data_IF_448907158079
#
_entry.id   IF_448907158079
#
_cell.length_a   1.000
_cell.length_b   1.000
_cell.length_c   1.000
_cell.angle_alpha   90.00
_cell.angle_beta   90.00
_cell.angle_gamma   90.00
#
_symmetry.space_group_name_H-M   'P 1'
#
loop_
_entity.id
_entity.type
_entity.pdbx_description
1 polymer ?
#
# COMPACT_ATOMS: atom_id res chain seq x y z
N UNK A 1 16.20 7.32 12.97
CA UNK A 1 15.53 5.87 12.30
C UNK A 1 15.33 6.32 10.77
N UNK A 2 15.87 5.17 9.92
CA UNK A 2 15.22 5.52 8.61
C UNK A 2 13.70 5.29 8.66
N UNK A 3 12.76 6.61 8.85
CA UNK A 3 11.23 6.57 8.31
C UNK A 3 11.18 6.49 6.73
N UNK A 4 11.21 5.20 6.60
CA UNK A 4 11.69 4.28 5.19
C UNK A 4 9.75 4.32 4.40
N UNK A 5 9.09 5.16 3.58
CA UNK A 5 8.17 4.87 2.90
C UNK A 5 8.03 3.30 2.25
N UNK A 6 6.69 2.60 2.01
CA UNK A 6 7.13 1.44 1.36
C UNK A 6 6.37 1.68 0.86
N UNK A 7 6.39 1.41 -0.71
CA UNK A 7 5.59 1.14 -1.53
C UNK A 7 4.75 -0.10 -1.78
N UNK A 8 3.34 0.04 -1.94
CA UNK A 8 2.44 -1.51 -2.06
C UNK A 8 1.71 -1.16 -2.97
N UNK A 9 0.56 -2.01 -3.38
CA UNK A 9 0.12 -1.83 -4.69
C UNK A 9 -1.78 -2.36 -3.78
N UNK A 10 -2.76 -1.93 -4.34
CA UNK A 10 -3.97 -1.76 -3.94
C UNK A 10 -4.94 -2.32 -5.12
N UNK A 11 -5.56 -3.65 -4.68
CA UNK A 11 -6.53 -3.99 -5.79
C UNK A 11 -7.88 -3.83 -5.64
N UNK A 12 -8.55 -3.85 -6.70
CA UNK A 12 -9.92 -3.68 -6.43
C UNK A 12 -10.67 -4.10 -7.61
N UNK A 13 -11.86 -4.46 -7.62
CA UNK A 13 -12.51 -5.25 -8.59
C UNK A 13 -12.45 -4.65 -10.04
N UNK A 14 -11.92 -5.14 -10.89
CA UNK A 14 -12.46 -4.84 -12.11
C UNK A 14 -11.48 -3.10 -12.55
N UNK A 15 -10.43 -3.11 -11.99
CA UNK A 15 -9.46 -2.06 -12.19
C UNK A 15 -8.30 -2.66 -11.84
N UNK A 16 -7.20 -1.47 -12.86
CA UNK A 16 -5.99 -1.09 -12.24
C UNK A 16 -5.53 -1.11 -10.70
N UNK A 17 -4.34 -1.61 -10.29
CA UNK A 17 -4.16 -1.57 -8.46
C UNK A 17 -3.51 -0.49 -8.37
N UNK A 18 -3.89 0.34 -7.34
CA UNK A 18 -3.61 1.72 -6.78
C UNK A 18 -2.00 1.20 -6.24
N UNK A 19 -1.47 2.08 -6.88
CA UNK A 19 0.41 1.98 -6.36
C UNK A 19 0.15 3.63 -5.65
N UNK A 20 0.86 3.18 -4.47
CA UNK A 20 1.30 4.24 -3.28
C UNK A 20 2.16 3.62 -2.17
N UNK A 21 3.05 4.88 -1.59
CA UNK A 21 3.71 4.75 -0.94
C UNK A 21 3.31 5.30 0.56
N UNK A 22 3.25 4.60 1.51
CA UNK A 22 2.74 4.89 2.79
C UNK A 22 4.31 4.30 4.16
N UNK A 23 3.94 4.76 4.66
CA UNK A 23 4.80 4.79 6.30
C UNK A 23 4.24 3.30 6.54
N UNK A 24 5.45 3.15 7.31
CA UNK A 24 4.89 2.02 8.04
C UNK A 24 3.74 1.21 8.88
N UNK A 25 3.76 2.65 9.60
CA UNK A 25 2.21 2.93 10.62
C UNK A 25 1.02 3.29 9.93
N UNK A 26 1.20 3.69 9.21
CA UNK A 26 0.01 3.69 7.91
C UNK A 26 -0.51 2.45 7.44
N UNK A 27 0.88 1.72 7.06
CA UNK A 27 0.33 0.74 6.35
C UNK A 27 -0.38 -0.46 7.38
N UNK A 28 0.47 -0.59 8.44
CA UNK A 28 -0.19 -1.29 9.44
C UNK A 28 -1.50 -1.27 10.10
N UNK A 29 -1.94 0.16 10.16
CA UNK A 29 -3.32 0.53 10.61
C UNK A 29 -4.70 0.39 9.19
N UNK A 30 -4.19 0.79 8.02
CA UNK A 30 -4.67 0.06 6.64
C UNK A 30 -4.78 -1.45 7.05
N UNK A 31 -3.84 -2.50 7.56
CA UNK A 31 -4.06 -3.42 7.52
C UNK A 31 -4.91 -4.39 8.55
N UNK A 32 -4.75 -3.50 9.53
CA UNK A 32 -5.62 -4.06 10.73
C UNK A 32 -6.77 -3.56 10.27
N UNK A 33 -7.07 -2.73 9.24
CA UNK A 33 -8.89 -2.11 9.24
C UNK A 33 -9.26 -3.32 7.99
N UNK A 34 -8.69 -4.06 6.96
CA UNK A 34 -9.19 -4.74 6.06
C UNK A 34 -10.25 -5.48 6.75
N UNK A 35 -11.31 -5.86 5.73
CA UNK A 35 -11.96 -6.70 6.20
C UNK A 35 -13.45 -5.62 7.26
N UNK A 36 -13.14 -5.02 7.85
CA UNK A 36 -14.39 -3.87 8.14
C UNK A 36 -14.76 -3.10 7.18
N UNK A 37 -16.12 -2.66 7.79
CA UNK A 37 -17.14 -1.71 6.46
C UNK A 37 -16.49 -0.37 5.95
N UNK A 38 -17.15 0.20 5.62
CA UNK A 38 -16.57 1.99 5.60
C UNK A 38 -15.51 2.70 4.98
N UNK A 39 -15.15 3.72 5.25
CA UNK A 39 -14.42 4.60 4.55
C UNK A 39 -13.13 4.78 5.20
N UNK A 40 -11.92 4.44 4.83
CA UNK A 40 -10.30 4.91 5.35
C UNK A 40 -9.69 5.81 4.91
N UNK A 41 -8.56 6.56 5.85
CA UNK A 41 -8.12 7.37 4.34
C UNK A 41 -6.53 6.93 5.14
N UNK A 42 -5.98 7.05 4.11
CA UNK A 42 -5.09 6.08 3.57
C UNK A 42 -3.90 7.63 3.46
N UNK A 43 -2.97 8.12 4.19
CA UNK A 43 -1.89 8.73 3.98
C UNK A 43 -0.84 8.67 3.92
N UNK A 44 -0.23 8.92 2.31
CA UNK A 44 1.11 8.32 2.05
C UNK A 44 1.88 9.98 1.48
N UNK A 45 3.10 9.83 1.09
CA UNK A 45 4.31 10.79 0.61
C UNK A 45 3.56 11.43 -0.64
N UNK A 46 2.86 10.88 -1.29
CA UNK A 46 1.98 11.89 -2.27
C UNK A 46 0.78 12.09 -2.26
N UNK A 47 0.21 12.17 -1.03
CA UNK A 47 -1.09 12.83 -0.59
C UNK A 47 -1.96 11.71 0.31
N UNK A 48 -2.88 11.80 0.35
CA UNK A 48 -4.17 11.37 0.75
C UNK A 48 -5.26 10.70 0.37
N UNK A 49 -5.29 9.23 0.22
CA UNK A 49 -6.08 8.52 -0.76
C UNK A 49 -7.46 7.95 0.27
N UNK A 50 -8.81 8.44 0.00
CA UNK A 50 -9.98 7.65 1.13
C UNK A 50 -10.12 6.61 -0.01
N UNK A 51 -10.29 5.46 0.79
CA UNK A 51 -10.31 4.03 0.28
C UNK A 51 -11.94 3.29 0.96
N UNK A 52 -12.85 2.63 -0.24
CA UNK A 52 -13.74 1.90 0.35
C UNK A 52 -13.43 0.66 0.69
N UNK A 53 -13.27 0.27 2.18
CA UNK A 53 -12.48 -1.02 2.92
C UNK A 53 -13.79 -2.48 2.00
N UNK A 54 -14.49 -2.30 1.98
CA UNK A 54 -15.36 -3.12 1.37
C UNK A 54 -15.53 -3.62 -0.28
N UNK A 55 -14.41 -3.14 -1.03
CA UNK A 55 -14.29 -2.98 -2.60
C UNK A 55 -12.45 -3.46 -2.44
N UNK A 56 -11.94 -3.30 -1.36
CA UNK A 56 -10.04 -3.51 -0.86
C UNK A 56 -10.11 -5.21 -1.21
N UNK A 57 -10.19 -5.84 -2.40
CA UNK A 57 -9.50 -7.54 -2.93
C UNK A 57 -8.36 -7.47 -2.25
N UNK A 58 -7.06 -7.41 -2.33
CA UNK A 58 -5.92 -7.39 -1.70
C UNK A 58 -4.94 -6.46 -1.31
N UNK A 59 -3.78 -6.16 -0.76
CA UNK A 59 -2.50 -5.38 -0.52
C UNK A 59 -1.64 -6.00 -0.90
N UNK A 60 -0.38 -5.97 -1.81
CA UNK A 60 0.65 -6.06 -1.89
C UNK A 60 1.97 -5.20 -1.50
N UNK A 61 2.69 -5.32 -0.55
CA UNK A 61 3.86 -4.85 -0.30
C UNK A 61 4.78 -5.05 -1.46
N UNK A 62 5.27 -4.38 -2.21
CA UNK A 62 6.63 -4.29 -3.02
C UNK A 62 7.71 -4.63 -2.22
N UNK A 63 8.36 -5.51 -2.04
CA UNK A 63 9.96 -5.93 -1.70
C UNK A 63 11.00 -5.44 -3.21
N UNK A 64 11.70 -4.31 -2.64
CA UNK A 64 12.69 -3.83 -3.53
C UNK A 64 13.32 -5.56 -3.44
N UNK A 65 13.35 -6.20 -4.77
CA UNK A 65 14.49 -7.19 -5.16
C UNK A 65 15.63 -6.52 -4.60
N UNK A 66 16.63 -6.76 -4.42
CA UNK A 66 18.20 -5.73 -3.94
C UNK A 66 18.89 -7.00 -5.94
N UNK A 67 18.65 -6.63 -6.77
CA UNK A 67 19.32 -6.94 -7.95
C UNK A 67 20.64 -6.58 -7.59
N UNK A 68 21.86 -7.54 -6.98
CA UNK A 68 23.18 -7.52 -6.95
C UNK A 68 23.45 -7.47 -8.78
N UNK A 69 23.69 -6.58 -9.20
CA UNK A 69 23.76 -6.36 -10.45
C UNK A 69 25.94 -6.79 -10.52
N UNK A 70 25.86 -8.25 -11.10
CA UNK A 70 26.89 -8.76 -11.26
C UNK A 70 26.89 -9.12 -12.78
N UNK A 71 26.99 -8.71 -13.60
CA UNK A 71 27.19 -8.91 -15.21
C UNK A 71 26.95 -8.09 -16.20
N UNK A 72 27.94 -7.98 -16.92
CA UNK A 72 28.50 -7.12 -18.43
C UNK A 72 27.91 -5.70 -19.16
#
# INVERSE_FOLDING_TARGET
MAEGFERISIGFQASMPLSFRVSREELDRLLGALGSEGWHDLTGEDGTVRLNLQHVLYVRTERQEHRVGFGA
#
